data_IF_433444589396
#
_entry.id   IF_433444589396
#
_cell.length_a   1.000
_cell.length_b   1.000
_cell.length_c   1.000
_cell.angle_alpha   90.00
_cell.angle_beta   90.00
_cell.angle_gamma   90.00
#
_symmetry.space_group_name_H-M   'P 1'
#
loop_
_entity.id
_entity.type
_entity.pdbx_description
1 polymer ?
#
# COMPACT_ATOMS: atom_id res chain seq x y z
N UNK A 1 -2.44 16.47 -26.52
CA UNK A 1 -2.22 16.09 -26.10
C UNK A 1 -2.21 15.64 -25.89
N UNK A 2 -2.37 15.76 -25.59
CA UNK A 2 -2.93 15.36 -24.94
C UNK A 2 -2.73 15.29 -25.21
N UNK A 3 -2.77 15.54 -24.99
CA UNK A 3 -2.91 15.13 -24.19
C UNK A 3 -2.67 15.30 -23.93
N UNK A 4 -3.02 15.48 -24.23
CA UNK A 4 -3.03 14.68 -23.64
C UNK A 4 -3.28 14.54 -22.99
N UNK A 5 -3.18 15.16 -22.94
CA UNK A 5 -3.08 15.00 -22.60
C UNK A 5 -3.02 14.58 -21.95
N UNK A 6 -3.51 14.75 -22.02
CA UNK A 6 -3.09 14.60 -21.40
C UNK A 6 -2.86 14.95 -20.87
N UNK A 7 -2.68 15.14 -20.77
CA UNK A 7 -2.73 15.81 -20.34
C UNK A 7 -3.02 16.38 -20.03
N UNK A 8 -2.71 16.46 -19.47
CA UNK A 8 -3.46 16.63 -19.06
C UNK A 8 -2.71 16.42 -18.16
N UNK A 9 -3.10 17.03 -18.44
CA UNK A 9 -3.05 16.78 -17.10
C UNK A 9 -2.90 16.96 -16.24
N UNK A 10 -2.82 17.35 -16.64
CA UNK A 10 -2.25 17.72 -15.80
C UNK A 10 -2.84 18.11 -15.18
N UNK A 11 -2.12 18.47 -14.71
CA UNK A 11 -2.52 19.08 -14.10
C UNK A 11 -2.68 18.00 -13.17
N UNK A 12 -3.29 18.29 -12.51
CA UNK A 12 -2.41 18.01 -12.54
C UNK A 12 -3.32 17.46 -10.85
N UNK A 13 -4.48 17.55 -10.93
CA UNK A 13 -4.45 17.28 -9.49
C UNK A 13 -3.56 15.23 -9.75
N UNK A 14 -3.34 15.41 -9.16
CA UNK A 14 -2.88 14.00 -9.13
C UNK A 14 -3.50 12.88 -8.50
N UNK A 15 -3.87 11.73 -9.33
CA UNK A 15 -4.29 10.48 -8.57
C UNK A 15 -3.50 10.01 -7.37
N UNK A 16 -4.23 9.55 -6.75
CA UNK A 16 -3.44 8.80 -5.01
C UNK A 16 -2.72 8.06 -4.94
N UNK A 17 -2.02 8.06 -4.39
CA UNK A 17 -0.89 7.08 -4.69
C UNK A 17 -0.64 5.83 -4.23
N UNK A 18 -0.35 4.42 -5.27
CA UNK A 18 -0.16 3.64 -4.88
C UNK A 18 -0.50 2.89 -3.55
N UNK A 19 -0.74 2.08 -3.23
CA UNK A 19 -1.52 1.13 -2.15
C UNK A 19 -1.01 -0.12 -2.63
N UNK A 20 -0.22 -0.84 -1.38
CA UNK A 20 0.31 -2.53 -2.10
C UNK A 20 0.52 -2.92 -0.57
N UNK A 21 -0.27 -4.46 -0.41
CA UNK A 21 -0.53 -5.02 0.84
C UNK A 21 1.04 -6.10 0.90
N UNK A 22 1.31 -6.25 1.18
CA UNK A 22 2.66 -7.38 1.43
C UNK A 22 2.43 -7.94 2.49
N UNK A 23 2.59 -9.50 2.20
CA UNK A 23 2.25 -10.24 3.79
C UNK A 23 1.94 -11.75 3.49
N UNK A 24 1.51 -12.62 4.48
CA UNK A 24 1.14 -13.98 4.01
C UNK A 24 -0.48 -14.04 3.96
N UNK A 25 -0.90 -14.50 3.11
CA UNK A 25 -2.36 -14.68 2.91
C UNK A 25 -2.69 -15.62 3.67
N UNK A 26 -2.32 -16.41 4.51
CA UNK A 26 -2.95 -17.02 5.39
C UNK A 26 -2.79 -16.19 7.17
N UNK A 27 -2.28 -15.23 7.18
CA UNK A 27 -2.23 -14.25 8.09
C UNK A 27 -3.72 -13.52 8.85
N UNK A 28 -4.21 -13.77 9.47
CA UNK A 28 -5.47 -13.23 10.12
C UNK A 28 -5.48 -11.96 9.73
N UNK A 29 -4.20 -10.99 10.60
CA UNK A 29 -4.04 -9.75 10.48
C UNK A 29 -3.81 -9.07 8.85
N UNK A 30 -3.55 -9.95 8.21
CA UNK A 30 -3.60 -9.73 6.78
C UNK A 30 -5.04 -9.60 6.12
N UNK A 31 -5.44 -10.20 6.23
CA UNK A 31 -6.97 -10.52 5.63
C UNK A 31 -8.12 -9.84 6.14
N UNK A 32 -7.88 -9.10 7.28
CA UNK A 32 -8.61 -8.21 8.01
C UNK A 32 -8.30 -6.55 7.51
N UNK A 33 -7.03 -6.66 7.12
CA UNK A 33 -6.58 -5.19 6.43
C UNK A 33 -7.05 -4.91 5.25
N UNK A 34 -7.11 -6.19 4.56
CA UNK A 34 -7.43 -6.45 3.14
C UNK A 34 -9.07 -5.67 3.33
N UNK A 35 -9.84 -6.10 4.25
CA UNK A 35 -11.03 -6.19 4.08
C UNK A 35 -11.32 -4.61 4.27
N UNK A 36 -10.70 -4.29 5.24
CA UNK A 36 -10.63 -3.01 5.75
C UNK A 36 -10.72 -1.78 4.64
N UNK A 37 -9.47 -2.06 3.87
CA UNK A 37 -9.22 -1.30 2.29
C UNK A 37 -10.25 -1.55 1.77
N UNK A 38 -11.03 -2.33 1.64
CA UNK A 38 -12.04 -2.78 0.57
C UNK A 38 -13.16 -1.99 1.01
N UNK A 39 -13.42 -1.83 1.87
CA UNK A 39 -14.69 -1.07 2.77
C UNK A 39 -14.39 -0.03 2.97
N UNK A 40 -13.44 0.60 2.69
CA UNK A 40 -12.98 1.69 2.34
C UNK A 40 -13.09 2.17 0.98
N UNK A 41 -13.18 1.47 -0.06
CA UNK A 41 -12.86 1.31 -1.43
C UNK A 41 -11.66 2.18 -1.50
N UNK A 42 -10.96 1.72 -0.98
CA UNK A 42 -9.32 2.06 -1.44
C UNK A 42 -8.54 0.82 -2.27
N UNK A 43 -8.52 0.92 -3.52
CA UNK A 43 -7.98 -0.19 -4.47
C UNK A 43 -6.29 0.06 -3.94
N UNK A 44 -6.06 -1.25 -3.98
CA UNK A 44 -5.28 -1.96 -3.57
C UNK A 44 -4.22 -3.46 -3.97
N UNK A 45 -2.90 -3.11 -4.47
CA UNK A 45 -2.56 -5.14 -4.75
C UNK A 45 -2.34 -5.60 -3.84
N UNK A 46 -2.63 -6.81 -3.47
CA UNK A 46 -1.36 -7.20 -2.50
C UNK A 46 -0.44 -8.17 -3.28
N UNK A 47 0.58 -8.97 -2.42
CA UNK A 47 1.78 -9.62 -2.44
C UNK A 47 1.81 -10.40 -1.75
N UNK A 48 1.86 -12.01 -2.51
CA UNK A 48 1.86 -12.73 -1.05
C UNK A 48 3.66 -12.99 -1.41
N UNK A 49 3.83 -12.92 -0.02
CA UNK A 49 5.51 -12.41 -0.20
C UNK A 49 6.26 -13.98 0.17
N UNK A 50 5.44 -14.56 0.57
CA UNK A 50 5.87 -16.46 0.66
C UNK A 50 6.25 -16.92 -0.73
N UNK A 51 5.29 -15.99 -1.75
CA UNK A 51 5.28 -16.55 -3.28
C UNK A 51 7.01 -16.02 -3.64
N UNK A 52 7.31 -14.71 -3.38
CA UNK A 52 7.77 -14.12 -3.62
C UNK A 52 9.29 -13.65 -3.13
N UNK A 53 9.77 -14.55 -2.36
CA UNK A 53 11.08 -14.24 -1.24
C UNK A 53 12.08 -13.01 -1.19
N UNK A 54 12.05 -12.38 -2.67
CA UNK A 54 13.36 -11.66 -3.34
C UNK A 54 12.43 -10.15 -3.00
N UNK A 55 11.34 -9.87 -2.98
CA UNK A 55 10.38 -8.86 -2.54
C UNK A 55 10.47 -8.89 -0.91
N UNK A 56 10.10 -10.21 -0.19
CA UNK A 56 10.15 -9.64 1.31
C UNK A 56 11.56 -9.62 1.71
N UNK A 57 12.64 -9.95 1.13
CA UNK A 57 14.20 -9.42 1.24
C UNK A 57 14.38 -7.87 0.89
N UNK A 58 13.56 -7.17 -0.01
CA UNK A 58 13.69 -6.27 -0.34
C UNK A 58 13.19 -4.75 0.63
N UNK A 59 11.51 -5.62 1.25
CA UNK A 59 10.95 -4.91 1.93
C UNK A 59 11.76 -4.70 3.34
N UNK A 60 12.27 -6.10 3.63
CA UNK A 60 12.60 -5.94 5.03
C UNK A 60 14.23 -4.85 5.37
N UNK A 61 15.14 -4.95 4.06
CA UNK A 61 16.24 -3.46 3.24
C UNK A 61 14.85 -2.11 3.68
N UNK A 62 14.38 -2.16 3.14
CA UNK A 62 13.61 -0.58 3.21
C UNK A 62 12.65 0.03 4.17
N UNK A 63 12.62 -1.50 5.26
CA UNK A 63 12.09 -1.14 6.64
C UNK A 63 12.62 -1.18 7.94
N UNK A 64 14.35 -1.18 7.61
CA UNK A 64 14.85 -1.02 8.30
C UNK A 64 15.58 -2.24 9.03
N UNK A 65 15.22 -3.97 8.58
CA UNK A 65 15.64 -4.57 9.14
C UNK A 65 14.30 -5.68 9.59
N UNK A 66 12.91 -4.80 9.60
CA UNK A 66 12.17 -5.09 10.75
C UNK A 66 10.77 -5.46 9.86
N UNK A 67 10.41 -7.01 9.73
CA UNK A 67 8.96 -6.70 8.57
C UNK A 67 8.26 -7.74 10.13
N UNK A 68 6.83 -7.34 9.13
CA UNK A 68 5.77 -8.21 10.11
C UNK A 68 4.66 -8.41 8.90
N UNK A 69 4.11 -9.01 8.96
CA UNK A 69 3.14 -9.58 8.11
C UNK A 69 1.75 -8.79 8.97
N UNK A 70 0.88 -7.64 8.35
CA UNK A 70 1.21 -7.04 6.97
C UNK A 70 2.33 -5.89 6.72
N UNK A 71 2.22 -5.78 5.65
CA UNK A 71 3.40 -4.77 5.87
C UNK A 71 2.93 -4.44 4.31
N UNK A 72 2.56 -2.66 4.23
CA UNK A 72 1.73 -1.98 3.54
C UNK A 72 2.45 -0.60 3.39
N UNK A 73 2.68 -0.70 2.55
CA UNK A 73 3.39 0.44 1.05
C UNK A 73 1.89 1.67 0.48
N UNK A 74 2.28 2.94 0.94
CA UNK A 74 1.20 3.97 0.69
C UNK A 74 2.26 4.88 0.13
N UNK A 75 2.47 4.93 -1.03
CA UNK A 75 2.85 6.09 -1.81
C UNK A 75 4.71 5.07 -1.66
N UNK A 76 5.28 6.60 -1.05
CA UNK A 76 7.17 5.79 -0.65
C UNK A 76 6.83 5.67 1.08
N UNK A 77 6.05 5.52 1.17
CA UNK A 77 5.56 5.51 3.03
C UNK A 77 5.45 3.75 3.35
N UNK A 78 6.66 3.28 3.82
CA UNK A 78 6.19 1.62 4.03
C UNK A 78 5.82 1.62 5.81
N UNK A 79 5.14 0.73 5.81
CA UNK A 79 4.18 1.01 7.10
C UNK A 79 4.36 -0.73 7.63
N UNK A 80 4.77 -0.89 8.52
CA UNK A 80 5.22 -2.48 9.31
C UNK A 80 4.29 -2.69 10.43
N UNK A 81 3.26 -3.65 9.41
CA UNK A 81 1.97 -4.03 10.60
C UNK A 81 1.19 -2.67 11.26
N UNK A 82 1.18 -1.98 11.04
CA UNK A 82 0.12 -1.11 10.86
C UNK A 82 -1.08 -1.03 11.38
N UNK A 83 -1.35 -0.41 12.34
CA UNK A 83 -2.80 -0.28 13.36
C UNK A 83 -3.89 0.41 11.70
N UNK A 84 -5.26 -0.13 11.86
CA UNK A 84 -6.16 1.15 10.66
C UNK A 84 -5.93 1.88 11.45
N UNK A 85 -5.98 3.07 12.57
CA UNK A 85 -5.43 3.75 12.64
C UNK A 85 -4.16 4.84 11.86
N UNK A 86 -3.41 4.40 12.02
CA UNK A 86 -2.00 4.36 10.88
C UNK A 86 -2.45 4.37 9.68
N UNK A 87 -2.87 3.75 9.36
CA UNK A 87 -3.00 3.51 7.67
C UNK A 87 -4.44 4.42 7.22
N UNK A 88 -4.97 4.57 8.18
CA UNK A 88 -6.01 5.67 7.39
C UNK A 88 -5.75 7.06 7.80
N UNK A 89 -4.76 7.26 8.66
CA UNK A 89 -3.64 8.95 8.46
C UNK A 89 -2.43 8.67 7.24
N UNK A 90 -2.05 7.50 7.01
CA UNK A 90 -1.02 7.73 5.78
C UNK A 90 -1.72 7.61 4.82
N UNK A 91 -2.80 6.84 4.09
CA UNK A 91 -4.15 7.14 3.36
C UNK A 91 -4.66 8.50 3.60
N UNK A 92 -4.92 9.31 4.25
CA UNK A 92 -5.44 10.59 3.91
C UNK A 92 -4.59 11.46 3.19
N UNK A 93 -2.86 11.08 3.90
CA UNK A 93 -2.03 12.37 3.37
C UNK A 93 -1.42 11.94 2.22
N UNK A 94 -2.09 10.63 1.76
CA UNK A 94 -1.85 10.38 -0.02
C UNK A 94 -2.40 10.55 -0.68
N UNK A 95 -4.22 11.29 -0.04
CA UNK A 95 -4.87 11.42 -0.95
C UNK A 95 -6.71 10.82 -1.69
N UNK A 96 -6.41 9.81 -0.16
CA UNK A 96 -7.48 8.88 0.14
C UNK A 96 -8.50 9.85 1.19
N UNK A 97 -9.88 9.43 1.17
CA UNK A 97 -10.59 10.37 1.85
C UNK A 97 -11.56 9.08 2.99
#
# INVERSE_FOLDING_TARGET
MLSTAYGRYGGRRSAPSEVIVYGSRWCGITMMMRRYLDRAGVPYRFVDWDAYPEVRSQLEWAAGGRLASPTIKVGGQVLVQPSTRELAVALGRSGYR
#
